data_IF_254739418550
#
_entry.id   IF_254739418550
#
_cell.length_a   1.000
_cell.length_b   1.000
_cell.length_c   1.000
_cell.angle_alpha   90.00
_cell.angle_beta   90.00
_cell.angle_gamma   90.00
#
_symmetry.space_group_name_H-M   'P 1'
#
loop_
_entity.id
_entity.type
_entity.pdbx_description
1 polymer ?
#
# COMPACT_ATOMS: atom_id res chain seq x y z
N UNK A 1 5.50 -1.78 28.84
CA UNK A 1 4.87 -2.61 27.65
C UNK A 1 6.12 -3.22 26.28
N UNK A 2 6.05 -4.01 26.26
CA UNK A 2 7.26 -4.25 25.30
C UNK A 2 7.09 -4.33 23.68
N UNK A 3 6.72 -3.49 22.70
CA UNK A 3 6.99 -3.42 21.57
C UNK A 3 7.68 -4.13 20.57
N UNK A 4 8.36 -4.92 20.89
CA UNK A 4 9.04 -5.51 20.04
C UNK A 4 8.35 -6.79 19.31
N UNK A 5 8.80 -6.73 18.15
CA UNK A 5 8.12 -7.83 17.01
C UNK A 5 8.52 -9.15 17.55
N UNK A 6 7.34 -9.47 17.74
CA UNK A 6 7.44 -11.22 18.39
C UNK A 6 6.98 -12.02 17.13
N UNK A 7 6.15 -11.79 16.41
CA UNK A 7 6.36 -12.33 15.07
C UNK A 7 6.16 -11.56 13.50
N UNK A 8 6.71 -12.32 12.34
CA UNK A 8 6.82 -12.01 11.00
C UNK A 8 5.28 -11.25 10.90
N UNK A 9 5.30 -9.63 10.61
CA UNK A 9 4.02 -9.16 10.28
C UNK A 9 3.25 -8.75 11.18
N UNK A 10 4.15 -8.02 12.51
CA UNK A 10 3.18 -8.26 13.77
C UNK A 10 2.75 -6.80 13.69
N UNK A 11 1.30 -6.80 12.31
CA UNK A 11 0.69 -5.25 12.04
C UNK A 11 -0.02 -4.71 13.25
N UNK A 12 -0.39 -5.41 14.37
CA UNK A 12 -1.15 -5.23 15.24
C UNK A 12 0.14 -3.61 16.03
N UNK A 13 0.80 -4.70 16.51
CA UNK A 13 2.27 -3.51 17.07
C UNK A 13 2.81 -2.56 15.87
N UNK A 14 3.09 -2.74 14.83
CA UNK A 14 3.40 -1.68 13.80
C UNK A 14 2.37 -0.60 14.12
N UNK A 15 1.40 -0.60 13.77
CA UNK A 15 -0.04 0.12 13.53
C UNK A 15 0.43 0.84 14.92
N UNK A 16 0.24 0.80 16.70
CA UNK A 16 0.96 0.95 17.59
C UNK A 16 1.62 1.67 17.09
N UNK A 17 3.60 1.62 17.02
CA UNK A 17 4.47 1.83 16.72
C UNK A 17 4.70 3.13 16.03
N UNK A 18 3.58 2.79 14.87
CA UNK A 18 3.63 3.97 13.61
C UNK A 18 2.72 5.36 14.25
N UNK A 19 2.14 4.71 15.27
CA UNK A 19 1.14 5.57 15.73
C UNK A 19 1.59 6.61 17.21
N UNK A 20 2.66 5.92 17.71
CA UNK A 20 3.49 6.23 19.00
C UNK A 20 4.73 7.62 18.08
N UNK A 21 4.96 6.99 17.32
CA UNK A 21 5.94 7.80 16.38
C UNK A 21 5.54 9.39 15.67
N UNK A 22 4.15 9.10 15.41
CA UNK A 22 3.02 10.23 15.22
C UNK A 22 2.82 11.11 16.53
N UNK A 23 3.05 10.81 17.67
CA UNK A 23 3.04 11.63 19.24
C UNK A 23 1.56 11.12 19.58
N UNK A 24 0.89 10.20 19.36
CA UNK A 24 -0.23 9.52 20.09
C UNK A 24 0.33 8.68 21.50
N UNK A 25 -0.14 9.14 22.05
CA UNK A 25 -0.03 8.58 23.39
C UNK A 25 -1.65 8.01 24.37
N UNK A 26 -1.40 6.55 24.80
CA UNK A 26 -1.98 5.55 25.30
C UNK A 26 -1.95 5.61 27.01
N UNK A 27 -2.81 6.50 27.94
CA UNK A 27 -2.81 5.56 29.54
C UNK A 27 -3.73 4.85 29.76
N UNK A 28 -4.07 4.64 28.98
CA UNK A 28 -4.74 3.04 29.45
C UNK A 28 -5.07 1.61 28.46
N UNK A 29 -5.09 0.80 28.87
CA UNK A 29 -4.93 -0.93 27.71
C UNK A 29 -6.02 -0.73 27.28
N UNK A 30 -6.07 -1.27 25.94
CA UNK A 30 -6.94 -1.44 24.94
C UNK A 30 -7.69 -3.22 24.75
N UNK A 31 -8.74 -3.35 24.89
CA UNK A 31 -9.22 -4.73 24.62
C UNK A 31 -9.92 -4.28 23.28
N UNK A 32 -9.24 -5.33 22.38
CA UNK A 32 -10.41 -5.18 20.88
C UNK A 32 -10.42 -6.04 20.10
N UNK A 33 -11.64 -6.55 20.20
CA UNK A 33 -12.47 -7.45 18.87
C UNK A 33 -12.72 -6.97 17.72
N UNK A 34 -11.87 -7.68 16.34
CA UNK A 34 -11.99 -7.70 15.52
C UNK A 34 -12.59 -8.62 14.26
N UNK A 35 -13.84 -7.90 13.67
CA UNK A 35 -14.57 -9.36 12.51
C UNK A 35 -14.46 -8.54 11.06
N UNK A 36 -14.63 -9.64 10.34
CA UNK A 36 -14.34 -8.91 9.05
C UNK A 36 -15.18 -10.06 8.08
N UNK A 37 -15.85 -9.66 7.26
CA UNK A 37 -16.32 -10.35 5.74
C UNK A 37 -16.32 -9.89 5.01
N UNK A 38 -14.73 -9.69 4.70
CA UNK A 38 -13.82 -9.32 3.44
C UNK A 38 -12.90 -10.98 3.03
N UNK A 39 -13.07 -11.39 2.39
CA UNK A 39 -12.37 -12.62 1.89
C UNK A 39 -10.63 -12.82 2.37
N UNK A 40 -10.33 -13.56 3.03
CA UNK A 40 -8.84 -13.69 3.29
C UNK A 40 -8.18 -14.12 2.45
N UNK A 41 -7.10 -13.40 1.70
CA UNK A 41 -6.04 -13.99 0.61
C UNK A 41 -6.81 -13.86 -0.87
N UNK A 42 -8.01 -13.74 -0.91
CA UNK A 42 -8.46 -13.61 -1.99
C UNK A 42 -8.48 -12.10 -2.84
N UNK A 43 -7.31 -11.04 -2.89
CA UNK A 43 -6.78 -10.28 -3.61
C UNK A 43 -7.86 -9.19 -3.64
N UNK A 44 -8.67 -9.11 -2.22
CA UNK A 44 -9.23 -7.89 -1.91
C UNK A 44 -9.47 -7.18 -0.82
N UNK A 45 -7.84 -6.98 -0.99
CA UNK A 45 -6.81 -5.81 -0.20
C UNK A 45 -7.75 -5.61 1.68
N UNK A 46 -8.04 -7.08 2.61
CA UNK A 46 -8.26 -7.70 3.59
C UNK A 46 -7.33 -7.04 4.05
N UNK A 47 -6.11 -6.67 4.07
CA UNK A 47 -5.08 -6.63 5.37
C UNK A 47 -4.80 -5.64 5.34
N UNK A 48 -5.38 -4.90 4.16
CA UNK A 48 -4.83 -2.81 3.80
C UNK A 48 -6.19 -2.47 4.94
N UNK A 49 -7.49 -3.12 4.23
CA UNK A 49 -8.90 -2.94 5.23
C UNK A 49 -8.42 -2.96 6.80
N UNK A 50 -8.04 -3.65 7.30
CA UNK A 50 -7.90 -4.49 8.87
C UNK A 50 -6.48 -2.85 9.35
N UNK A 51 -5.42 -2.79 8.56
CA UNK A 51 -4.47 -1.93 9.15
C UNK A 51 -5.25 -0.96 9.21
N UNK A 52 -6.29 0.16 7.94
CA UNK A 52 -6.75 1.12 7.74
C UNK A 52 -7.56 1.49 9.18
N UNK A 53 -8.17 0.25 9.68
CA UNK A 53 -9.36 0.63 10.55
C UNK A 53 -8.42 0.42 11.82
N UNK A 54 -7.75 -0.33 12.36
CA UNK A 54 -6.91 -0.41 12.91
C UNK A 54 -5.87 1.18 13.06
N UNK A 55 -5.51 1.64 12.37
CA UNK A 55 -4.79 3.00 12.46
C UNK A 55 -6.07 4.32 12.90
N UNK A 56 -7.17 3.95 12.25
CA UNK A 56 -8.23 4.53 12.52
C UNK A 56 -8.50 4.63 13.97
N UNK A 57 -8.84 3.31 14.67
CA UNK A 57 -9.35 2.86 15.70
C UNK A 57 -7.83 3.74 16.92
N UNK A 58 -7.11 3.13 16.69
CA UNK A 58 -6.07 3.62 17.57
C UNK A 58 -6.11 5.17 17.44
N UNK A 59 -6.43 6.24 16.54
CA UNK A 59 -6.55 7.56 16.56
C UNK A 59 -7.42 8.39 17.45
N UNK A 60 -8.66 7.60 17.18
CA UNK A 60 -9.87 7.60 18.12
C UNK A 60 -9.63 7.14 19.78
N UNK A 61 -8.54 6.16 20.23
CA UNK A 61 -8.34 5.64 21.29
C UNK A 61 -7.35 6.11 21.98
N UNK A 62 -6.54 6.92 21.48
CA UNK A 62 -5.59 8.19 21.94
C UNK A 62 -5.90 8.90 23.17
N UNK A 63 -5.34 8.62 23.81
CA UNK A 63 -5.52 10.44 25.10
C UNK A 63 -5.98 11.72 24.67
N UNK A 64 -5.15 12.29 23.69
CA UNK A 64 -5.86 13.44 22.53
C UNK A 64 -6.42 12.91 21.12
N UNK A 65 -7.31 12.78 20.63
CA UNK A 65 -7.54 12.19 19.29
C UNK A 65 -6.92 13.00 18.33
N UNK A 66 -6.20 12.94 17.54
CA UNK A 66 -5.84 13.88 16.10
C UNK A 66 -7.30 13.90 15.22
N UNK A 67 -6.91 15.17 14.75
CA UNK A 67 -7.70 15.16 13.52
C UNK A 67 -7.01 14.39 12.11
N UNK A 68 -6.72 13.63 12.17
CA UNK A 68 -6.29 12.94 10.45
C UNK A 68 -7.22 12.64 10.07
N UNK A 69 -7.12 13.21 8.54
CA UNK A 69 -7.96 13.03 7.23
C UNK A 69 -7.27 12.04 6.79
N UNK A 70 -8.75 10.76 6.15
CA UNK A 70 -8.31 9.63 5.61
C UNK A 70 -6.97 9.20 4.92
N UNK A 71 -6.39 10.25 4.34
CA UNK A 71 -5.43 10.11 3.68
C UNK A 71 -4.28 10.14 4.60
N UNK A 72 -4.53 10.47 5.39
CA UNK A 72 -3.42 10.86 6.36
C UNK A 72 -3.08 9.05 7.62
N UNK A 73 -4.61 8.70 7.56
CA UNK A 73 -4.19 7.66 7.95
C UNK A 73 -3.99 6.43 6.75
N UNK A 74 -4.58 6.20 5.66
CA UNK A 74 -3.83 5.47 4.67
C UNK A 74 -2.30 5.21 4.28
N UNK A 75 -1.62 6.49 4.83
CA UNK A 75 -0.12 6.69 4.90
C UNK A 75 -0.03 6.16 5.75
N UNK A 76 -0.35 6.55 7.33
CA UNK A 76 0.04 5.33 8.10
C UNK A 76 0.10 4.20 8.14
N UNK A 77 -1.39 3.26 7.69
CA UNK A 77 -1.52 1.87 7.72
C UNK A 77 -0.72 1.65 6.09
N UNK A 78 -0.22 2.02 5.33
CA UNK A 78 0.93 1.93 4.34
C UNK A 78 2.34 1.49 4.90
N UNK A 79 2.68 2.57 5.78
CA UNK A 79 3.86 2.58 6.63
C UNK A 79 3.42 1.62 7.49
N UNK A 80 2.43 0.98 8.72
CA UNK A 80 2.56 0.22 9.52
C UNK A 80 2.51 -1.69 8.90
N UNK A 81 2.22 -1.34 7.38
CA UNK A 81 2.04 -2.99 6.74
C UNK A 81 2.90 -3.05 5.93
N UNK A 82 3.53 -1.68 5.47
CA UNK A 82 4.50 -2.08 4.29
C UNK A 82 5.85 -2.00 4.45
N UNK A 83 6.09 -0.59 4.87
CA UNK A 83 7.28 -0.46 5.38
C UNK A 83 8.02 -0.96 6.35
N UNK A 84 7.32 -0.68 7.30
CA UNK A 84 8.19 -1.56 8.17
C UNK A 84 8.90 -2.96 8.51
N UNK A 85 7.99 -3.22 7.68
CA UNK A 85 8.53 -5.18 6.95
C UNK A 85 9.10 -4.91 6.12
N UNK A 86 9.58 -4.12 5.16
CA UNK A 86 10.48 -3.59 3.73
C UNK A 86 9.45 -4.90 2.71
N UNK A 87 8.25 -4.60 3.03
CA UNK A 87 7.39 -5.63 1.74
C UNK A 87 7.48 -4.56 0.73
N UNK A 88 7.26 -5.18 -0.51
CA UNK A 88 7.46 -5.32 -1.72
C UNK A 88 5.93 -4.55 -2.04
N UNK A 89 5.12 -3.76 -1.16
CA UNK A 89 3.75 -3.33 -1.67
C UNK A 89 3.72 -1.56 -1.65
N UNK A 90 3.06 -1.20 -2.70
CA UNK A 90 2.73 0.08 -2.73
C UNK A 90 1.77 0.40 -1.87
N UNK A 91 1.22 1.82 -1.94
CA UNK A 91 0.00 2.38 -0.54
C UNK A 91 -1.45 2.54 -1.67
N UNK A 92 -1.22 1.79 -2.85
CA UNK A 92 -2.96 2.10 -3.66
C UNK A 92 -4.13 1.24 -2.42
N UNK A 93 -3.71 -0.03 -1.86
CA UNK A 93 -5.12 -0.57 -0.80
C UNK A 93 -5.17 0.28 0.30
N UNK A 94 -4.36 0.48 1.07
CA UNK A 94 -4.06 1.32 2.16
C UNK A 94 -4.76 3.27 1.91
N UNK A 95 -4.33 3.58 0.62
CA UNK A 95 -5.06 5.04 0.34
C UNK A 95 -6.18 4.40 -0.34
N UNK A 96 -6.68 3.92 -0.63
CA UNK A 96 -8.05 3.09 -1.56
C UNK A 96 -8.75 2.90 -0.76
N UNK A 97 -8.84 1.70 0.62
CA UNK A 97 -9.44 1.56 1.77
C UNK A 97 -10.09 2.95 2.88
N UNK A 98 -8.81 3.61 2.90
CA UNK A 98 -9.15 4.95 3.58
C UNK A 98 -10.31 6.10 3.06
N UNK A 99 -9.97 6.38 1.98
CA UNK A 99 -10.49 7.30 1.23
C UNK A 99 -11.85 6.96 0.44
N UNK A 100 -12.18 5.52 0.43
CA UNK A 100 -13.75 4.92 0.14
C UNK A 100 -13.50 4.99 -1.62
N UNK A 101 -14.33 5.05 -2.14
CA UNK A 101 -15.56 5.18 -2.88
C UNK A 101 -13.76 4.94 -4.49
N UNK A 102 -14.29 5.87 -5.78
CA UNK A 102 -13.57 5.60 -6.82
C UNK A 102 -12.36 6.71 -6.87
N UNK A 103 -10.83 6.23 -6.87
CA UNK A 103 -9.72 7.32 -6.11
C UNK A 103 -9.05 7.29 -7.68
N UNK A 104 -8.36 8.30 -8.13
CA UNK A 104 -7.44 8.57 -8.92
C UNK A 104 -5.86 8.69 -7.82
N UNK A 105 -4.64 7.74 -7.83
CA UNK A 105 -3.92 7.75 -7.15
C UNK A 105 -2.34 8.23 -7.56
N UNK A 106 -1.72 9.18 -7.46
CA UNK A 106 -0.07 9.29 -7.79
C UNK A 106 0.48 9.67 -6.61
N UNK A 107 1.88 8.32 -6.66
CA UNK A 107 2.14 7.96 -5.52
C UNK A 107 3.72 8.51 -5.48
N UNK A 108 4.25 9.02 -6.45
CA UNK A 108 5.47 9.75 -7.02
C UNK A 108 5.45 10.98 -8.00
N UNK A 109 6.20 11.90 -7.30
CA UNK A 109 6.94 12.62 -6.79
C UNK A 109 7.07 12.93 -5.53
N UNK A 110 5.17 12.88 -5.53
CA UNK A 110 4.44 13.23 -4.06
C UNK A 110 3.11 12.45 -4.53
N UNK A 111 2.92 12.39 -2.81
CA UNK A 111 0.93 11.31 -3.02
C UNK A 111 -0.25 12.35 -3.29
N UNK A 112 -0.36 12.25 -4.22
CA UNK A 112 -1.46 13.14 -5.22
C UNK A 112 -2.96 12.48 -5.26
N UNK A 113 -3.96 12.49 -4.33
CA UNK A 113 -5.42 11.95 -4.41
C UNK A 113 -6.56 12.68 -4.85
N UNK A 114 -7.25 12.40 -6.02
CA UNK A 114 -8.32 12.86 -6.08
C UNK A 114 -9.63 11.55 -6.29
N UNK A 115 -10.50 11.55 -5.84
CA UNK A 115 -11.77 11.39 -5.72
C UNK A 115 -12.51 11.70 -7.24
N UNK A 116 -12.67 10.57 -7.31
CA UNK A 116 -13.78 10.58 -9.09
C UNK A 116 -14.95 10.46 -9.05
N UNK A 117 -16.10 11.25 -9.20
CA UNK A 117 -17.33 11.71 -9.18
C UNK A 117 -17.88 10.79 -10.48
N UNK A 118 -18.19 8.96 -10.19
CA UNK A 118 -18.56 8.98 -11.08
C UNK A 118 -19.51 7.55 -10.70
N UNK A 119 -20.93 7.13 -11.43
CA UNK A 119 -21.79 6.32 -11.01
C UNK A 119 -21.06 4.89 -11.42
N UNK A 120 -20.51 4.15 -11.00
CA UNK A 120 -19.84 2.53 -11.35
C UNK A 120 -21.30 2.16 -11.36
N UNK A 121 -21.28 0.57 -12.14
CA UNK A 121 -22.14 -0.06 -12.11
C UNK A 121 -22.25 -1.25 -11.14
N UNK A 122 -22.80 -2.51 -11.28
CA UNK A 122 -22.97 -3.36 -10.18
C UNK A 122 -21.36 -4.29 -10.40
N UNK A 123 -20.63 -4.33 -9.69
CA UNK A 123 -19.60 -5.08 -9.48
C UNK A 123 -19.92 -6.66 -9.40
N UNK A 124 -19.36 -7.67 -9.66
CA UNK A 124 -19.33 -9.16 -9.60
C UNK A 124 -17.62 -9.29 -8.95
N UNK A 125 -17.34 -10.07 -7.89
CA UNK A 125 -16.30 -10.69 -7.43
C UNK A 125 -16.89 -12.57 -7.47
N UNK A 126 -15.91 -12.64 -8.10
CA UNK A 126 -15.77 -14.24 -8.55
C UNK A 126 -14.66 -14.42 -7.48
N UNK A 127 -14.99 -15.78 -6.80
CA UNK A 127 -13.74 -16.19 -6.56
C UNK A 127 -13.65 -18.07 -6.68
N UNK A 128 -12.08 -17.84 -6.83
CA UNK A 128 -11.37 -18.81 -7.86
C UNK A 128 -10.75 -19.84 -6.52
N UNK A 129 -11.07 -19.34 -5.27
CA UNK A 129 -10.89 -20.68 -4.64
C UNK A 129 -8.92 -21.05 -5.10
N UNK A 130 -8.25 -20.55 -5.05
CA UNK A 130 -6.92 -20.28 -5.52
C UNK A 130 -6.57 -19.12 -4.43
N UNK A 131 -5.82 -19.29 -3.67
CA UNK A 131 -4.95 -18.55 -2.53
C UNK A 131 -3.76 -17.87 -3.03
N UNK A 132 -3.92 -16.47 -3.35
CA UNK A 132 -3.08 -15.35 -4.50
C UNK A 132 -1.47 -15.55 -3.41
N UNK A 133 -0.56 -16.19 -4.57
CA UNK A 133 1.23 -15.50 -3.58
C UNK A 133 1.49 -14.27 -3.51
N UNK A 134 0.21 -13.23 -3.01
CA UNK A 134 0.59 -11.77 -3.44
C UNK A 134 2.00 -11.66 -3.29
N UNK A 135 2.41 -12.29 -2.00
CA UNK A 135 4.32 -11.58 -1.77
C UNK A 135 5.79 -12.37 -2.73
N UNK A 136 5.08 -13.05 -3.25
CA UNK A 136 6.06 -13.86 -4.19
C UNK A 136 6.19 -13.07 -5.51
N UNK A 137 4.50 -12.59 -5.92
CA UNK A 137 3.84 -12.07 -7.25
C UNK A 137 4.67 -10.90 -7.25
N UNK A 138 4.28 -9.69 -6.02
CA UNK A 138 4.85 -8.42 -5.70
C UNK A 138 6.06 -8.32 -5.81
N UNK A 139 7.11 -9.26 -5.15
CA UNK A 139 8.52 -9.31 -5.14
C UNK A 139 9.25 -9.35 -6.39
N UNK A 140 8.63 -10.43 -7.12
CA UNK A 140 9.17 -10.95 -8.74
C UNK A 140 8.26 -9.85 -9.55
N UNK A 141 7.51 -9.14 -9.64
CA UNK A 141 7.46 -7.82 -10.98
C UNK A 141 8.25 -6.83 -10.11
N UNK A 142 8.38 -6.41 -8.93
CA UNK A 142 8.93 -5.17 -8.35
C UNK A 142 10.56 -5.33 -8.67
N UNK A 143 10.95 -6.55 -8.40
CA UNK A 143 12.60 -6.80 -8.15
C UNK A 143 13.07 -6.61 -10.44
N UNK A 144 12.02 -7.50 -11.43
CA UNK A 144 12.04 -7.47 -12.42
C UNK A 144 12.20 -5.70 -13.24
N UNK A 145 10.86 -4.84 -12.13
CA UNK A 145 10.55 -3.49 -13.42
C UNK A 145 12.09 -2.59 -12.41
N UNK A 146 12.60 -2.61 -11.17
CA UNK A 146 13.59 -2.05 -10.67
C UNK A 146 15.15 -2.40 -11.47
N UNK A 147 15.53 -3.66 -12.20
CA UNK A 147 16.46 -3.62 -13.00
C UNK A 147 16.46 -3.27 -14.58
N UNK A 148 15.04 -3.31 -14.82
CA UNK A 148 14.85 -2.56 -15.74
C UNK A 148 14.94 -0.90 -16.00
N UNK A 149 14.37 -0.02 -14.68
CA UNK A 149 14.95 0.88 -14.38
C UNK A 149 16.45 1.14 -14.63
N UNK A 150 17.19 0.37 -13.25
CA UNK A 150 18.27 0.53 -13.53
C UNK A 150 19.40 0.61 -14.84
N UNK A 151 19.20 -0.37 -15.50
CA UNK A 151 19.30 -0.99 -16.86
C UNK A 151 19.35 0.54 -17.61
N UNK A 152 17.86 0.88 -17.91
CA UNK A 152 17.87 2.24 -18.65
C UNK A 152 18.68 3.63 -17.71
N UNK A 153 18.60 3.75 -16.81
CA UNK A 153 19.34 4.56 -16.00
C UNK A 153 21.32 4.68 -16.34
N UNK A 154 21.52 3.46 -16.58
CA UNK A 154 22.92 3.12 -16.68
C UNK A 154 23.11 3.40 -18.21
N UNK A 155 22.43 3.63 -18.67
CA UNK A 155 22.16 4.22 -20.34
C UNK A 155 22.59 5.48 -20.63
N UNK A 156 21.01 5.85 -20.23
CA UNK A 156 20.62 7.57 -19.81
C UNK A 156 20.98 7.76 -18.17
N UNK A 157 21.54 8.59 -17.86
CA UNK A 157 21.90 8.82 -16.44
C UNK A 157 20.39 9.74 -16.33
N UNK A 158 20.08 10.69 -17.13
CA UNK A 158 18.60 11.78 -17.78
C UNK A 158 17.44 11.16 -17.44
N UNK A 159 18.00 9.67 -17.17
CA UNK A 159 16.23 8.94 -17.63
C UNK A 159 15.40 9.07 -16.52
N UNK A 160 14.20 9.25 -16.66
CA UNK A 160 13.37 9.74 -15.81
C UNK A 160 11.78 9.19 -15.82
N UNK A 161 11.20 8.52 -15.38
CA UNK A 161 10.08 7.12 -15.75
C UNK A 161 9.07 8.21 -16.14
N UNK A 162 8.83 9.35 -15.57
CA UNK A 162 7.93 10.55 -15.66
C UNK A 162 7.74 11.23 -16.83
N UNK A 163 9.16 11.78 -17.65
CA UNK A 163 9.45 12.12 -18.44
C UNK A 163 10.10 11.81 -19.81
N UNK A 164 10.31 10.61 -19.65
CA UNK A 164 10.24 10.40 -20.85
C UNK A 164 9.54 9.50 -21.85
N UNK A 165 9.93 9.95 -23.52
CA UNK A 165 9.12 10.04 -24.37
C UNK A 165 9.21 7.98 -24.80
N UNK A 166 7.40 7.36 -25.12
CA UNK A 166 7.90 6.22 -25.21
C UNK A 166 8.50 5.34 -26.43
N UNK A 167 9.51 6.01 -27.35
CA UNK A 167 9.95 5.73 -28.33
C UNK A 167 11.42 5.60 -28.25
N UNK A 168 11.88 6.53 -26.93
CA UNK A 168 13.43 6.14 -26.63
C UNK A 168 13.83 5.37 -25.61
N UNK A 169 13.12 4.76 -25.11
CA UNK A 169 13.04 3.36 -24.26
C UNK A 169 12.83 2.23 -24.60
N UNK A 170 11.84 2.14 -25.56
CA UNK A 170 11.19 0.56 -26.30
C UNK A 170 12.78 0.30 -26.99
N UNK A 171 13.41 0.87 -27.86
CA UNK A 171 15.01 0.20 -28.15
C UNK A 171 15.79 -0.75 -27.64
N UNK A 172 15.70 -0.12 -26.25
CA UNK A 172 16.75 -0.51 -25.45
C UNK A 172 16.33 -1.80 -24.46
N UNK A 173 15.46 -2.39 -24.76
CA UNK A 173 14.40 -3.45 -24.20
C UNK A 173 14.56 -4.71 -25.30
N UNK A 174 14.56 -5.93 -24.40
CA UNK A 174 13.97 -7.14 -25.35
C UNK A 174 12.53 -7.15 -25.24
N UNK A 175 12.12 -8.04 -25.63
CA UNK A 175 10.30 -8.31 -25.78
C UNK A 175 10.28 -8.48 -24.36
N UNK A 176 10.68 -9.21 -23.73
CA UNK A 176 9.99 -9.78 -22.08
C UNK A 176 9.94 -8.50 -21.36
N UNK A 177 11.26 -7.79 -21.41
CA UNK A 177 11.71 -6.10 -20.50
C UNK A 177 10.54 -4.93 -20.97
N UNK A 178 9.66 -5.10 -22.48
CA UNK A 178 9.19 -4.16 -23.11
C UNK A 178 7.88 -4.25 -22.42
N UNK A 179 7.57 -6.00 -22.58
CA UNK A 179 6.38 -6.45 -21.84
C UNK A 179 5.53 -5.88 -20.38
N UNK A 180 6.98 -5.73 -20.01
CA UNK A 180 6.85 -5.68 -18.25
C UNK A 180 7.27 -4.16 -18.16
N UNK A 181 7.42 -3.43 -19.25
CA UNK A 181 8.40 -1.86 -18.89
C UNK A 181 6.57 -1.32 -19.18
N UNK A 182 5.69 -1.69 -19.93
CA UNK A 182 4.25 -1.27 -20.70
C UNK A 182 3.54 -1.48 -19.76
N UNK A 183 3.53 -2.22 -18.91
CA UNK A 183 2.39 -2.65 -17.75
C UNK A 183 3.00 -2.21 -16.38
N UNK A 184 3.88 -0.97 -16.64
CA UNK A 184 4.63 -0.39 -15.02
C UNK A 184 3.74 0.92 -15.34
#
# INVERSE_FOLDING_TARGET
NDLTYTRRRDYFKSGIIVCKREGLAFSSGLECELTSDIPIRAGSGSSSAVMVNWIHFLSRMADIPPKWMPQKIGELAYQAEVLEFSEPGGMMDQITAAMGSLIYLESEPEIKVQSLSTRLGTFVLGDSQEPKDTMGILRRCRDARLNILKKLQQKNPEFDLHTCGDEVVLSDLNVVEKTLFEGT
#
